data_IF_662721556164
#
_entry.id   IF_662721556164
#
_cell.length_a   1.000
_cell.length_b   1.000
_cell.length_c   1.000
_cell.angle_alpha   90.00
_cell.angle_beta   90.00
_cell.angle_gamma   90.00
#
_symmetry.space_group_name_H-M   'P 1'
#
loop_
_entity.id
_entity.type
_entity.pdbx_description
1 polymer ?
#
# COMPACT_ATOMS: atom_id res chain seq x y z
N UNK A 1 -25.11 -26.14 39.09
CA UNK A 1 -25.41 -26.76 37.61
C UNK A 1 -24.41 -26.63 37.15
N UNK A 2 -23.25 -27.30 36.77
CA UNK A 2 -22.09 -27.56 35.92
C UNK A 2 -22.60 -27.65 34.66
N UNK A 3 -22.23 -26.69 33.78
CA UNK A 3 -22.77 -26.65 31.81
C UNK A 3 -21.74 -27.44 32.05
N UNK A 4 -22.58 -28.24 31.17
CA UNK A 4 -21.24 -29.64 30.65
C UNK A 4 -20.44 -28.89 29.41
N UNK A 5 -18.97 -29.44 28.83
CA UNK A 5 -18.64 -28.21 28.56
C UNK A 5 -18.83 -28.78 26.36
N UNK A 6 -19.61 -27.76 25.71
CA UNK A 6 -20.19 -28.07 24.60
C UNK A 6 -18.75 -28.71 23.97
N UNK A 7 -19.35 -30.04 22.98
CA UNK A 7 -18.70 -30.71 22.30
C UNK A 7 -18.70 -29.92 21.26
N UNK A 8 -17.29 -29.05 20.74
CA UNK A 8 -16.67 -28.28 19.42
C UNK A 8 -17.13 -28.65 17.94
N UNK A 9 -18.14 -27.95 17.91
CA UNK A 9 -18.76 -28.37 16.22
C UNK A 9 -17.40 -28.57 14.98
N UNK A 10 -17.70 -30.17 14.82
CA UNK A 10 -16.62 -30.41 14.27
C UNK A 10 -16.56 -29.65 12.85
N UNK A 11 -15.29 -28.87 12.12
CA UNK A 11 -14.99 -28.11 11.63
C UNK A 11 -13.96 -28.62 10.51
N UNK A 12 -13.90 -28.49 8.91
CA UNK A 12 -13.16 -29.12 7.76
C UNK A 12 -11.73 -28.68 8.32
N UNK A 13 -10.83 -29.14 7.96
CA UNK A 13 -9.33 -28.69 7.84
C UNK A 13 -9.24 -28.02 6.58
N UNK A 14 -8.47 -26.54 6.53
CA UNK A 14 -8.11 -26.08 5.76
C UNK A 14 -6.95 -26.53 5.19
N UNK A 15 -6.07 -27.18 5.90
CA UNK A 15 -4.59 -27.47 5.35
C UNK A 15 -4.02 -27.25 4.12
N UNK A 16 -4.75 -28.33 3.53
CA UNK A 16 -3.97 -28.29 1.75
C UNK A 16 -4.53 -27.15 1.30
N UNK A 17 -6.12 -26.32 1.78
CA UNK A 17 -5.63 -24.49 0.90
C UNK A 17 -4.91 -24.07 1.57
N UNK A 18 -4.62 -23.89 2.52
CA UNK A 18 -3.26 -23.38 2.97
C UNK A 18 -2.07 -23.47 2.45
N UNK A 19 -1.65 -24.80 2.43
CA UNK A 19 -0.31 -25.01 1.75
C UNK A 19 -0.81 -24.14 0.71
N UNK A 20 -1.50 -24.27 -0.65
CA UNK A 20 -1.72 -23.65 -2.15
C UNK A 20 -1.71 -22.27 -1.60
N UNK A 21 -2.32 -21.63 -1.22
CA UNK A 21 -2.42 -19.87 -1.08
C UNK A 21 -0.48 -19.46 -0.30
N UNK A 22 0.31 -20.24 0.42
CA UNK A 22 1.55 -20.29 0.89
C UNK A 22 2.72 -20.63 -0.22
N UNK A 23 2.02 -21.60 -1.59
CA UNK A 23 3.08 -21.55 -2.81
C UNK A 23 2.84 -20.53 -3.14
N UNK A 24 1.44 -20.46 -3.91
CA UNK A 24 1.46 -18.74 -4.23
C UNK A 24 2.14 -17.38 -3.53
N UNK A 25 2.15 -17.31 -2.48
CA UNK A 25 2.46 -16.04 -1.48
C UNK A 25 4.17 -16.39 -1.81
N UNK A 26 4.44 -17.71 -2.02
CA UNK A 26 6.23 -18.01 -2.09
C UNK A 26 6.53 -17.74 -3.41
N UNK A 27 5.53 -18.18 -4.68
CA UNK A 27 5.85 -17.51 -6.55
C UNK A 27 6.16 -16.55 -6.08
N UNK A 28 5.14 -15.49 -5.65
CA UNK A 28 5.18 -14.00 -5.82
C UNK A 28 6.33 -13.58 -5.14
N UNK A 29 6.87 -14.18 -3.89
CA UNK A 29 8.18 -13.71 -3.73
C UNK A 29 9.40 -14.13 -4.58
N UNK A 30 9.15 -14.92 -4.93
CA UNK A 30 10.20 -15.25 -5.72
C UNK A 30 10.21 -14.66 -6.85
N UNK A 31 9.27 -14.35 -7.62
CA UNK A 31 9.15 -13.37 -8.87
C UNK A 31 9.28 -12.09 -8.73
N UNK A 32 9.07 -11.25 -7.18
CA UNK A 32 9.54 -10.10 -7.12
C UNK A 32 10.77 -9.99 -6.22
N UNK A 33 11.97 -11.18 -6.30
CA UNK A 33 13.32 -11.03 -5.95
C UNK A 33 13.89 -11.48 -7.91
N UNK A 34 13.52 -12.06 -8.76
CA UNK A 34 13.62 -12.05 -10.28
C UNK A 34 13.38 -10.47 -10.05
N UNK A 35 12.50 -9.73 -10.46
CA UNK A 35 12.27 -8.51 -10.75
C UNK A 35 13.44 -7.28 -10.20
N UNK A 36 13.42 -7.69 -8.59
CA UNK A 36 14.62 -7.60 -8.05
C UNK A 36 15.79 -6.73 -8.19
N UNK A 37 16.27 -8.24 -9.06
CA UNK A 37 17.74 -8.29 -9.20
C UNK A 37 17.69 -8.05 -10.76
N UNK A 38 16.71 -8.26 -11.55
CA UNK A 38 16.56 -7.52 -13.10
C UNK A 38 17.10 -5.55 -12.60
N UNK A 39 16.64 -5.37 -12.15
CA UNK A 39 16.46 -4.01 -11.55
C UNK A 39 18.08 -3.36 -10.89
N UNK A 40 18.32 -4.48 -10.43
CA UNK A 40 19.79 -4.14 -9.71
C UNK A 40 20.84 -4.02 -11.27
N UNK A 41 20.35 -5.29 -11.69
CA UNK A 41 21.20 -5.15 -13.37
C UNK A 41 21.22 -3.95 -14.18
N UNK A 42 19.77 -3.26 -14.48
CA UNK A 42 19.61 -2.86 -15.47
C UNK A 42 20.34 -1.38 -14.85
N UNK A 43 20.52 -1.04 -13.35
CA UNK A 43 20.99 -0.40 -12.50
C UNK A 43 22.37 -0.12 -12.77
N UNK A 44 22.96 -1.27 -12.92
CA UNK A 44 24.30 -1.22 -13.10
C UNK A 44 24.90 -0.89 -14.63
N UNK A 45 23.87 -1.67 -15.63
CA UNK A 45 24.48 -1.10 -16.69
C UNK A 45 23.99 0.10 -17.24
N UNK A 46 22.90 1.18 -16.58
CA UNK A 46 22.61 2.45 -16.53
C UNK A 46 23.75 2.86 -16.15
N UNK A 47 24.20 2.83 -15.00
CA UNK A 47 25.18 3.79 -14.37
C UNK A 47 26.07 4.94 -15.20
N UNK A 48 26.42 3.90 -16.69
CA UNK A 48 27.19 4.45 -17.99
C UNK A 48 26.15 5.91 -18.83
N UNK A 49 25.55 6.20 -18.27
CA UNK A 49 24.46 6.65 -19.17
C UNK A 49 22.96 7.55 -18.91
N UNK A 50 22.92 7.63 -17.93
CA UNK A 50 21.50 8.70 -17.54
C UNK A 50 21.94 9.56 -16.44
N UNK A 51 21.10 10.95 -16.60
CA UNK A 51 21.22 11.94 -15.81
C UNK A 51 20.41 11.65 -14.42
N UNK A 52 19.30 10.79 -14.67
CA UNK A 52 18.02 10.69 -13.53
C UNK A 52 18.63 9.78 -12.60
N UNK A 53 20.04 10.32 -11.35
CA UNK A 53 19.91 9.80 -10.55
C UNK A 53 20.04 8.58 -10.00
N UNK A 54 21.17 7.86 -9.25
CA UNK A 54 21.64 6.38 -9.05
C UNK A 54 20.39 6.25 -8.06
N UNK A 55 20.18 6.78 -6.73
CA UNK A 55 19.12 7.24 -6.17
C UNK A 55 17.80 6.66 -5.93
N UNK A 56 16.93 6.97 -7.05
CA UNK A 56 15.51 6.40 -6.90
C UNK A 56 15.77 5.06 -7.39
N UNK A 57 16.27 5.13 -8.64
CA UNK A 57 16.23 3.43 -8.61
C UNK A 57 16.87 2.41 -7.83
N UNK A 58 17.79 2.64 -6.85
CA UNK A 58 18.25 2.13 -5.59
C UNK A 58 17.03 1.92 -4.48
N UNK A 59 16.74 2.72 -4.48
CA UNK A 59 15.29 2.60 -3.45
C UNK A 59 14.02 1.70 -3.81
N UNK A 60 13.63 2.05 -5.25
CA UNK A 60 12.73 0.94 -5.77
C UNK A 60 12.98 -0.86 -5.60
N UNK A 61 14.76 -0.64 -6.08
CA UNK A 61 15.04 -2.19 -5.64
C UNK A 61 14.84 -2.35 -4.14
N UNK A 62 15.55 -1.63 -3.10
CA UNK A 62 15.16 -1.69 -1.92
C UNK A 62 13.36 -2.18 -1.78
N UNK A 63 13.01 -1.21 -1.50
CA UNK A 63 11.52 -1.81 -1.76
C UNK A 63 11.27 -2.98 -2.23
N UNK A 64 11.24 -3.38 -3.23
CA UNK A 64 11.10 -4.87 -4.09
C UNK A 64 11.36 -5.81 -3.03
N UNK A 65 12.79 -5.69 -2.91
CA UNK A 65 13.46 -6.67 -2.02
C UNK A 65 12.80 -6.83 -0.57
N UNK A 66 12.55 -5.88 0.15
CA UNK A 66 11.54 -6.08 1.38
C UNK A 66 10.14 -6.51 1.02
N UNK A 67 9.61 -6.23 -0.01
CA UNK A 67 8.19 -7.11 -0.52
C UNK A 67 8.57 -8.44 -0.50
N UNK A 68 9.28 -9.05 -1.20
CA UNK A 68 9.77 -10.23 -1.24
C UNK A 68 10.21 -11.24 -0.36
N UNK A 69 11.01 -10.20 0.61
CA UNK A 69 11.12 -11.14 2.09
C UNK A 69 9.69 -11.36 2.82
N UNK A 70 8.93 -10.27 2.76
CA UNK A 70 7.54 -9.71 3.37
C UNK A 70 6.87 -11.58 3.01
N UNK A 71 6.57 -11.12 1.77
CA UNK A 71 5.50 -12.18 0.81
C UNK A 71 6.34 -13.59 1.64
N UNK A 72 7.68 -13.89 1.19
CA UNK A 72 8.48 -15.31 1.51
C UNK A 72 8.14 -15.79 2.69
N UNK A 73 8.15 -14.64 3.87
CA UNK A 73 7.62 -14.80 5.27
C UNK A 73 6.40 -15.18 5.62
N UNK A 74 5.92 -14.43 5.00
CA UNK A 74 3.93 -14.51 4.89
C UNK A 74 3.65 -16.36 4.17
N UNK A 75 4.02 -16.78 3.57
CA UNK A 75 3.91 -17.87 2.54
C UNK A 75 4.98 -18.94 3.43
N UNK A 76 5.63 -18.71 4.15
CA UNK A 76 6.26 -19.91 4.97
C UNK A 76 5.36 -19.85 6.40
N UNK A 77 4.77 -19.08 7.07
CA UNK A 77 3.91 -18.44 7.69
C UNK A 77 2.63 -19.38 7.74
N UNK A 78 1.78 -19.16 6.02
CA UNK A 78 0.72 -19.46 5.93
C UNK A 78 0.66 -21.16 5.42
N UNK A 79 2.30 -21.50 4.81
CA UNK A 79 1.44 -23.57 4.65
C UNK A 79 2.35 -23.93 6.23
N UNK A 80 2.51 -23.46 6.80
CA UNK A 80 2.83 -23.77 8.99
C UNK A 80 1.15 -23.47 9.05
N UNK A 81 0.04 -23.15 8.82
CA UNK A 81 -0.69 -22.45 9.46
C UNK A 81 -0.73 -21.82 10.26
N UNK A 82 -0.03 -20.99 10.49
CA UNK A 82 0.49 -19.59 11.81
C UNK A 82 -0.31 -18.95 12.16
N UNK A 83 -0.63 -18.92 13.36
CA UNK A 83 -1.97 -17.53 13.07
C UNK A 83 -1.91 -16.44 13.17
N UNK A 84 -0.07 -15.78 13.14
CA UNK A 84 0.51 -14.55 12.68
C UNK A 84 -0.07 -14.31 11.28
N UNK A 85 0.44 -15.64 10.06
CA UNK A 85 0.36 -15.03 9.21
C UNK A 85 -0.98 -15.10 8.63
N UNK A 86 -2.14 -15.83 9.20
CA UNK A 86 -3.51 -15.13 8.80
C UNK A 86 -4.11 -13.71 9.33
N UNK A 87 -3.34 -14.05 10.42
CA UNK A 87 -3.85 -12.25 10.92
C UNK A 87 -3.33 -11.08 9.46
N UNK A 88 -2.21 -11.41 9.59
CA UNK A 88 -1.32 -10.46 8.45
C UNK A 88 -1.77 -10.39 7.10
N UNK A 89 -2.25 -11.59 6.85
CA UNK A 89 -2.51 -11.48 5.19
C UNK A 89 -3.87 -11.11 5.40
N UNK A 90 -4.55 -11.66 6.55
CA UNK A 90 -6.32 -10.83 6.25
C UNK A 90 -5.88 -9.19 6.24
N UNK A 91 -5.07 -8.63 7.22
CA UNK A 91 -4.75 -6.95 7.28
C UNK A 91 -4.26 -6.43 5.82
N UNK A 92 -3.27 -7.24 5.44
CA UNK A 92 -3.03 -6.59 4.39
C UNK A 92 -3.90 -6.77 2.93
N UNK A 93 -4.53 -7.78 2.74
CA UNK A 93 -5.78 -8.02 1.80
C UNK A 93 -6.47 -7.45 2.06
N UNK A 94 -7.45 -6.31 3.10
CA UNK A 94 -7.76 -5.73 3.46
C UNK A 94 -7.29 -4.10 2.75
N UNK A 95 -6.23 -4.08 2.83
CA UNK A 95 -5.05 -2.58 2.81
C UNK A 95 -4.94 -2.82 1.11
N UNK A 96 -4.84 -3.69 0.41
CA UNK A 96 -4.49 -4.07 -0.74
C UNK A 96 -5.71 -4.17 -1.34
N UNK A 97 -6.94 -4.16 -1.05
CA UNK A 97 -8.09 -4.44 -1.60
C UNK A 97 -8.37 -2.61 -1.70
N UNK A 98 -8.58 -2.50 -0.64
CA UNK A 98 -9.32 -0.56 -0.60
C UNK A 98 -8.10 0.02 -1.36
N UNK A 99 -7.11 -0.01 -1.27
CA UNK A 99 -5.75 0.86 -2.12
C UNK A 99 -6.11 0.57 -3.99
N UNK A 100 -6.21 -0.56 -4.32
CA UNK A 100 -6.77 -1.62 -5.20
C UNK A 100 -8.08 -0.95 -5.80
N UNK A 101 -8.89 -0.71 -4.94
CA UNK A 101 -10.05 0.21 -5.61
C UNK A 101 -10.15 1.51 -5.73
N UNK A 102 -9.33 2.28 -5.13
CA UNK A 102 -9.40 3.38 -4.71
C UNK A 102 -8.75 3.50 -6.37
N UNK A 103 -7.08 3.01 -6.81
CA UNK A 103 -6.35 3.15 -7.67
C UNK A 103 -7.48 2.75 -9.33
N UNK A 104 -7.90 1.87 -8.65
CA UNK A 104 -9.00 1.37 -10.05
C UNK A 104 -9.90 2.48 -10.31
N UNK A 105 -10.63 3.37 -9.65
CA UNK A 105 -11.05 4.30 -9.99
C UNK A 105 -10.61 5.49 -10.24
N UNK A 106 -9.28 5.83 -9.99
CA UNK A 106 -8.43 6.67 -10.64
C UNK A 106 -8.70 6.33 -12.20
N UNK A 107 -8.93 5.29 -12.62
CA UNK A 107 -8.40 4.71 -14.44
C UNK A 107 -9.88 5.66 -14.87
N UNK A 108 -10.66 6.58 -14.56
CA UNK A 108 -11.43 7.14 -15.00
C UNK A 108 -10.89 8.54 -15.09
N UNK A 109 -9.96 8.97 -14.64
CA UNK A 109 -9.42 9.95 -15.13
C UNK A 109 -8.02 10.19 -15.82
N UNK A 110 -7.30 8.74 -15.45
CA UNK A 110 -6.17 8.42 -16.52
C UNK A 110 -6.25 8.05 -17.85
N UNK A 111 -7.69 7.11 -18.23
CA UNK A 111 -7.99 6.77 -19.49
C UNK A 111 -8.05 7.88 -20.40
N UNK A 112 -8.73 9.07 -20.41
CA UNK A 112 -8.60 10.16 -21.36
C UNK A 112 -7.18 10.32 -21.88
N UNK A 113 -6.34 10.63 -20.89
CA UNK A 113 -4.68 10.72 -21.17
C UNK A 113 -3.83 9.39 -21.80
N UNK A 114 -4.28 8.35 -21.34
CA UNK A 114 -3.78 7.13 -22.20
C UNK A 114 -4.09 7.09 -23.56
N UNK A 115 -5.35 7.70 -23.64
CA UNK A 115 -5.98 7.51 -25.22
C UNK A 115 -5.32 8.35 -26.15
N UNK A 116 -4.67 9.50 -25.65
CA UNK A 116 -4.05 10.70 -26.17
C UNK A 116 -2.45 10.06 -26.11
N UNK A 117 -1.92 10.02 -25.13
CA UNK A 117 -0.68 9.43 -25.34
C UNK A 117 -0.60 8.19 -26.32
N UNK A 118 -1.26 7.45 -26.44
CA UNK A 118 -1.07 6.42 -27.51
C UNK A 118 -1.12 6.66 -28.72
N UNK A 119 -2.16 7.48 -29.06
CA UNK A 119 -2.44 8.09 -30.19
C UNK A 119 -1.22 8.94 -30.64
N UNK A 120 -0.37 9.55 -29.96
CA UNK A 120 0.43 10.19 -30.04
C UNK A 120 1.96 9.53 -30.42
N UNK A 121 2.08 8.47 -29.72
CA UNK A 121 3.15 7.21 -29.88
C UNK A 121 3.02 6.30 -31.16
N UNK A 122 1.85 6.72 -32.01
CA UNK A 122 1.71 5.58 -33.00
C UNK A 122 1.66 6.52 -34.10
N UNK A 123 1.14 8.20 -33.73
CA UNK A 123 1.36 8.62 -35.14
C UNK A 123 2.50 9.11 -35.37
N UNK A 124 3.88 8.89 -33.93
CA UNK A 124 5.33 8.91 -34.30
C UNK A 124 5.75 7.87 -34.97
N UNK A 125 5.25 6.35 -34.69
CA UNK A 125 5.33 5.51 -35.32
C UNK A 125 5.04 5.25 -36.62
N UNK A 126 4.73 5.97 -37.04
CA UNK A 126 3.60 5.67 -38.52
C UNK A 126 2.41 4.45 -38.40
N UNK A 127 2.14 4.40 -37.29
CA UNK A 127 1.12 2.84 -37.30
C UNK A 127 -0.44 3.84 -36.91
N UNK A 128 -1.60 3.19 -37.64
CA UNK A 128 -2.57 3.52 -37.54
C UNK A 128 -3.17 2.59 -36.63
N UNK A 129 -3.20 3.40 -35.01
CA UNK A 129 -4.54 2.38 -34.24
C UNK A 129 -6.07 2.85 -34.58
N UNK A 130 -6.41 1.18 -35.41
CA UNK A 130 -7.89 1.36 -35.00
C UNK A 130 -8.24 1.52 -33.83
N UNK A 131 -9.90 1.29 -34.17
CA UNK A 131 -10.84 1.69 -32.96
C UNK A 131 -11.04 0.82 -32.62
N UNK A 132 -10.70 -0.51 -32.79
CA UNK A 132 -10.88 -1.92 -32.15
C UNK A 132 -9.61 -2.37 -31.73
N UNK A 133 -8.56 -1.64 -31.71
CA UNK A 133 -6.99 -1.82 -31.26
C UNK A 133 -6.88 -1.01 -30.09
N UNK A 134 -7.58 0.01 -30.07
CA UNK A 134 -7.50 0.78 -28.94
C UNK A 134 -8.61 0.38 -27.52
N UNK A 135 -9.64 -0.14 -28.26
CA UNK A 135 -10.91 -0.54 -26.96
C UNK A 135 -10.49 -1.82 -26.84
N UNK A 136 -9.47 -2.97 -27.68
CA UNK A 136 -8.90 -4.01 -26.96
C UNK A 136 -7.91 -3.81 -25.77
N UNK A 137 -6.99 -2.84 -26.20
CA UNK A 137 -5.87 -2.45 -25.63
C UNK A 137 -6.46 -2.20 -24.09
N UNK A 138 -7.66 -1.30 -23.82
CA UNK A 138 -7.77 -0.68 -22.60
C UNK A 138 -8.81 -1.82 -22.24
N UNK A 139 -9.45 -2.56 -22.61
CA UNK A 139 -9.89 -3.57 -21.89
C UNK A 139 -9.29 -4.60 -21.37
N UNK A 140 -7.81 -4.63 -21.63
CA UNK A 140 -6.94 -5.86 -21.53
C UNK A 140 -6.82 -4.68 -20.32
N UNK A 141 -5.77 -3.47 -20.55
CA UNK A 141 -5.59 -3.12 -19.00
C UNK A 141 -6.88 -2.87 -17.98
N UNK A 142 -7.52 -2.87 -17.97
CA UNK A 142 -8.65 -2.43 -17.07
C UNK A 142 -8.86 -3.84 -16.66
N UNK A 143 -8.96 -4.73 -17.33
CA UNK A 143 -9.44 -6.04 -16.96
C UNK A 143 -8.11 -6.88 -16.18
N UNK A 144 -6.77 -6.55 -16.33
CA UNK A 144 -5.64 -6.60 -15.71
C UNK A 144 -5.56 -5.85 -14.16
N UNK A 145 -6.10 -4.25 -14.50
CA UNK A 145 -6.17 -4.00 -13.53
C UNK A 145 -7.30 -4.68 -12.51
N UNK A 146 -8.06 -4.84 -12.72
CA UNK A 146 -9.33 -5.24 -12.15
C UNK A 146 -9.17 -6.75 -11.11
N UNK A 147 -8.39 -7.55 -12.09
CA UNK A 147 -8.10 -8.70 -11.38
C UNK A 147 -7.15 -8.56 -10.74
N UNK A 148 -6.24 -7.71 -10.71
CA UNK A 148 -4.37 -7.72 -9.84
C UNK A 148 -5.18 -6.65 -8.29
N UNK A 149 -5.77 -5.78 -8.71
CA UNK A 149 -6.09 -5.22 -7.42
C UNK A 149 -7.97 -5.26 -6.87
N UNK A 150 -8.66 -5.90 -7.54
CA UNK A 150 -9.63 -6.15 -6.91
C UNK A 150 -9.82 -7.90 -6.85
N UNK A 151 -9.63 -8.49 -7.68
CA UNK A 151 -10.14 -10.00 -8.03
C UNK A 151 -9.16 -10.79 -6.62
N UNK A 152 -7.91 -10.99 -6.95
CA UNK A 152 -6.61 -11.00 -6.33
C UNK A 152 -7.20 -10.74 -5.04
N UNK A 153 -7.15 -9.52 -4.36
CA UNK A 153 -7.29 -9.71 -2.79
C UNK A 153 -8.55 -9.62 -2.36
N UNK A 154 -9.36 -9.64 -2.97
CA UNK A 154 -10.64 -10.28 -3.04
C UNK A 154 -10.63 -11.65 -2.50
N UNK A 155 -10.00 -12.26 -3.07
CA UNK A 155 -10.13 -13.69 -2.95
C UNK A 155 -8.93 -14.31 -1.39
N UNK A 156 -8.09 -13.14 -1.47
CA UNK A 156 -7.60 -13.35 -0.29
C UNK A 156 -8.12 -12.68 1.10
N UNK A 157 -8.79 -12.22 0.82
CA UNK A 157 -9.82 -11.24 2.47
C UNK A 157 -10.43 -12.50 2.23
N UNK A 158 -11.09 -13.26 1.39
CA UNK A 158 -12.40 -14.19 1.68
C UNK A 158 -11.78 -15.42 1.92
N UNK A 159 -10.90 -16.15 2.21
CA UNK A 159 -9.90 -17.01 2.51
C UNK A 159 -9.89 -17.05 3.49
N UNK A 160 -8.92 -15.79 4.08
CA UNK A 160 -8.29 -15.63 5.06
C UNK A 160 -9.34 -15.27 6.24
N UNK A 161 -10.57 -14.46 5.60
CA UNK A 161 -11.61 -14.76 6.92
C UNK A 161 -12.30 -15.82 7.40
N UNK A 162 -12.63 -16.71 6.07
CA UNK A 162 -13.35 -18.03 6.60
C UNK A 162 -12.99 -18.43 7.81
N UNK A 163 -13.92 -18.88 8.35
CA UNK A 163 -14.19 -19.29 10.04
C UNK A 163 -13.21 -21.03 9.68
N UNK A 164 -13.62 -21.88 9.06
CA UNK A 164 -12.53 -22.94 8.93
C UNK A 164 -11.33 -22.86 8.99
N UNK A 165 -10.97 -21.91 8.16
CA UNK A 165 -9.16 -20.91 8.00
C UNK A 165 -8.72 -20.77 9.46
N UNK A 166 -9.56 -19.96 10.21
CA UNK A 166 -9.40 -19.63 11.54
C UNK A 166 -9.47 -20.74 12.38
N UNK A 167 -10.35 -21.70 12.82
CA UNK A 167 -10.47 -23.22 13.31
C UNK A 167 -9.04 -23.80 12.79
N UNK A 168 -8.79 -23.99 11.34
CA UNK A 168 -7.33 -24.84 10.94
C UNK A 168 -6.08 -24.32 11.60
N UNK A 169 -6.17 -22.73 11.54
CA UNK A 169 -4.77 -22.32 12.35
C UNK A 169 -4.75 -22.02 13.54
N UNK A 170 -5.88 -21.98 14.23
CA UNK A 170 -6.01 -22.37 16.16
C UNK A 170 -5.51 -23.86 16.94
N UNK A 171 -6.19 -24.37 15.79
CA UNK A 171 -6.08 -26.18 16.33
C UNK A 171 -4.38 -26.59 15.83
N UNK A 172 -3.61 -25.71 14.95
CA UNK A 172 -2.29 -26.56 14.37
C UNK A 172 -1.54 -25.35 15.05
N UNK A 173 -1.52 -23.84 15.80
CA UNK A 173 -0.75 -22.96 16.15
C UNK A 173 -1.43 -22.54 17.69
N UNK A 174 -1.28 -23.39 18.95
CA UNK A 174 -2.00 -23.66 20.24
C UNK A 174 -1.40 -21.98 20.20
N UNK A 175 -0.09 -21.43 20.25
CA UNK A 175 0.50 -20.61 21.10
C UNK A 175 0.15 -19.40 20.73
N UNK A 176 0.09 -18.62 21.93
CA UNK A 176 -0.07 -17.49 21.78
C UNK A 176 0.91 -16.33 20.76
N UNK A 177 0.20 -15.14 19.91
CA UNK A 177 1.16 -15.00 19.07
C UNK A 177 1.21 -13.43 19.37
N UNK A 178 2.00 -12.61 18.65
CA UNK A 178 2.40 -11.40 19.01
C UNK A 178 0.90 -10.81 18.53
N UNK A 179 0.43 -11.10 17.03
CA UNK A 179 -1.05 -10.83 16.77
C UNK A 179 -2.43 -10.80 17.56
N UNK A 180 -2.24 -11.53 18.35
CA UNK A 180 -3.43 -11.85 19.08
C UNK A 180 -3.45 -10.21 20.39
N UNK A 181 -2.31 -10.18 20.39
CA UNK A 181 -2.59 -9.24 21.63
C UNK A 181 -3.79 -8.05 21.26
N UNK A 182 -3.43 -7.70 20.15
CA UNK A 182 -3.81 -6.08 19.43
C UNK A 182 -5.42 -6.67 18.39
N UNK A 183 -6.63 -6.46 18.81
CA UNK A 183 -7.36 -6.39 17.66
C UNK A 183 -7.78 -6.56 16.22
N UNK A 184 -7.71 -7.79 15.67
CA UNK A 184 -7.62 -7.64 13.95
C UNK A 184 -7.61 -6.30 13.29
N UNK A 185 -9.17 -5.74 13.82
CA UNK A 185 -9.43 -4.12 13.50
C UNK A 185 -8.89 -3.18 13.31
N UNK A 186 -7.87 -3.32 14.58
CA UNK A 186 -6.77 -2.09 14.82
C UNK A 186 -5.29 -2.95 14.73
N UNK A 187 -4.64 -3.87 14.34
CA UNK A 187 -4.04 -4.49 13.53
C UNK A 187 -3.40 -3.58 12.18
N UNK A 188 -4.70 -3.76 11.26
CA UNK A 188 -4.82 -2.84 10.25
C UNK A 188 -4.15 -1.70 10.31
N UNK A 189 -4.32 -0.84 11.13
CA UNK A 189 -3.84 0.64 11.13
C UNK A 189 -2.65 0.29 11.79
N UNK A 190 -1.63 -0.35 12.72
CA UNK A 190 -1.04 -0.69 13.48
C UNK A 190 0.49 -1.36 12.09
N UNK A 191 0.04 -1.87 11.29
CA UNK A 191 0.77 -2.54 10.09
C UNK A 191 0.59 -1.05 9.23
N UNK A 192 -0.50 -0.48 8.66
CA UNK A 192 -0.48 0.87 7.83
C UNK A 192 0.28 2.31 8.44
N UNK A 193 0.24 2.23 10.04
CA UNK A 193 1.09 3.12 10.48
C UNK A 193 3.15 2.82 10.58
N UNK A 194 2.99 1.45 10.83
CA UNK A 194 4.45 0.73 10.83
C UNK A 194 4.82 0.81 9.68
N UNK A 195 4.49 0.06 8.33
CA UNK A 195 5.32 0.23 7.23
C UNK A 195 5.11 1.13 6.68
N UNK A 196 4.11 2.37 7.24
CA UNK A 196 4.58 3.96 6.52
C UNK A 196 5.68 4.41 7.37
N UNK A 197 5.63 4.18 8.51
CA UNK A 197 6.81 4.56 9.06
C UNK A 197 8.34 4.39 8.10
N UNK A 198 8.41 2.86 8.09
CA UNK A 198 9.80 2.26 7.64
C UNK A 198 9.96 3.24 5.91
N UNK A 199 8.85 2.98 5.08
CA UNK A 199 8.56 3.82 4.03
C UNK A 199 9.07 5.26 3.69
N UNK A 200 8.19 5.98 4.96
CA UNK A 200 8.99 7.24 4.81
C UNK A 200 10.48 7.28 5.16
N UNK A 201 10.74 7.03 6.29
CA UNK A 201 12.22 7.04 6.78
C UNK A 201 13.27 6.36 5.82
N UNK A 202 12.79 5.30 5.02
CA UNK A 202 13.71 4.97 3.88
C UNK A 202 13.44 5.78 2.90
N UNK A 203 12.38 6.47 2.47
CA UNK A 203 12.31 7.02 1.36
C UNK A 203 12.89 8.49 1.36
N UNK A 204 13.09 9.06 3.33
CA UNK A 204 13.36 10.90 3.53
C UNK A 204 14.69 11.19 2.59
N UNK A 205 15.88 10.11 2.31
CA UNK A 205 16.87 10.79 1.79
C UNK A 205 16.28 11.53 -0.10
N UNK A 206 15.26 10.48 -0.67
CA UNK A 206 14.47 10.50 -1.69
C UNK A 206 13.78 12.31 -1.89
N UNK A 207 12.58 11.99 -0.62
CA UNK A 207 11.27 13.05 -0.59
C UNK A 207 12.32 14.31 0.21
N UNK A 208 13.57 14.01 0.54
CA UNK A 208 14.38 15.32 1.29
C UNK A 208 14.65 16.46 0.17
N UNK A 209 14.66 15.41 -1.29
CA UNK A 209 14.19 17.01 -2.22
C UNK A 209 13.49 17.75 -2.53
N UNK A 210 12.20 17.07 -2.25
CA UNK A 210 11.03 18.19 -2.65
C UNK A 210 9.65 16.96 -1.43
N UNK A 211 9.04 18.10 -0.48
CA UNK A 211 8.12 17.68 0.16
C UNK A 211 7.22 18.97 0.19
N UNK A 212 5.90 18.39 -0.42
CA UNK A 212 4.81 19.08 -0.72
C UNK A 212 4.10 19.64 0.93
N UNK A 213 4.20 20.71 1.12
CA UNK A 213 3.62 21.24 2.90
C UNK A 213 3.62 22.11 2.63
N UNK A 214 1.44 22.06 2.40
CA UNK A 214 0.41 22.53 2.33
C UNK A 214 0.90 23.68 0.73
N UNK A 215 0.66 23.25 -0.26
CA UNK A 215 1.49 24.40 -1.55
C UNK A 215 2.76 24.39 -1.76
N UNK A 216 3.50 24.59 -0.77
CA UNK A 216 5.48 24.94 -0.61
C UNK A 216 5.55 23.80 -0.69
N UNK A 217 6.63 23.78 -1.36
CA UNK A 217 7.75 22.68 -1.65
C UNK A 217 8.53 22.66 -0.97
N UNK A 218 8.75 22.44 0.35
CA UNK A 218 10.21 22.17 1.14
C UNK A 218 11.18 20.71 0.66
N UNK A 219 12.77 21.65 0.67
CA UNK A 219 13.58 20.93 0.01
C UNK A 219 14.92 20.90 0.97
N UNK A 220 15.80 20.57 1.16
CA UNK A 220 17.05 19.90 1.48
C UNK A 220 16.84 19.48 2.86
N UNK A 221 17.64 19.91 4.36
CA UNK A 221 17.59 19.39 5.53
C UNK A 221 16.50 19.66 6.26
N UNK A 222 15.81 20.53 5.78
CA UNK A 222 14.41 20.57 6.99
C UNK A 222 13.44 20.38 6.24
N UNK A 223 13.36 19.48 4.74
CA UNK A 223 12.21 18.38 4.04
C UNK A 223 12.80 17.03 4.99
N UNK A 224 13.99 16.66 4.99
CA UNK A 224 14.19 15.17 5.84
C UNK A 224 13.82 15.31 7.48
N UNK A 225 13.91 16.64 7.89
CA UNK A 225 13.84 16.80 9.26
C UNK A 225 12.29 16.41 9.46
N UNK A 226 11.72 17.22 8.68
CA UNK A 226 9.85 17.10 8.81
C UNK A 226 9.84 15.52 8.56
N UNK A 227 10.35 14.71 7.76
CA UNK A 227 9.95 13.54 7.51
C UNK A 227 10.00 12.55 8.87
N UNK A 228 11.49 12.50 9.19
CA UNK A 228 11.75 11.39 10.04
C UNK A 228 11.12 12.44 11.14
N UNK A 229 11.08 13.38 11.90
CA UNK A 229 9.92 13.65 13.17
C UNK A 229 8.37 13.26 12.45
N UNK A 230 7.54 13.22 11.08
CA UNK A 230 6.58 12.21 10.82
C UNK A 230 7.08 10.59 11.01
N UNK A 231 7.76 10.06 10.35
CA UNK A 231 8.47 8.60 11.16
C UNK A 231 8.34 8.46 12.55
N UNK A 232 9.11 9.20 12.96
CA UNK A 232 8.99 8.81 14.33
C UNK A 232 7.17 9.02 14.77
N UNK A 233 6.75 10.01 14.85
CA UNK A 233 5.41 10.29 15.11
C UNK A 233 4.52 8.86 14.32
N UNK A 234 4.55 8.24 13.42
CA UNK A 234 3.70 7.32 12.90
C UNK A 234 4.35 6.05 13.72
N UNK A 235 5.87 5.63 13.88
CA UNK A 235 6.46 4.84 15.07
C UNK A 235 5.48 4.59 16.61
N UNK A 236 5.75 5.96 16.55
CA UNK A 236 4.29 6.05 18.05
C UNK A 236 3.27 5.75 17.86
N UNK A 237 2.76 6.30 16.97
CA UNK A 237 1.32 6.36 16.78
C UNK A 237 0.73 4.31 16.62
N UNK A 238 1.83 3.93 15.85
CA UNK A 238 1.57 2.00 15.51
C UNK A 238 2.24 1.77 17.17
N UNK A 239 2.66 1.85 17.77
CA UNK A 239 3.08 1.51 18.79
C UNK A 239 1.73 1.86 19.94
N UNK A 240 0.89 3.13 20.07
CA UNK A 240 0.15 3.53 20.61
C UNK A 240 -0.79 2.80 20.89
N UNK A 241 -1.52 2.37 18.91
CA UNK A 241 -2.38 2.24 18.92
C UNK A 241 -2.80 0.46 19.17
N UNK A 242 -1.21 -0.90 19.11
CA UNK A 242 -1.01 -2.00 18.91
C UNK A 242 -1.36 -1.70 20.79
N UNK A 243 -0.95 -1.03 21.71
CA UNK A 243 -1.10 -0.88 23.12
C UNK A 243 -2.62 -0.25 23.42
N UNK A 244 -3.74 0.19 22.45
CA UNK A 244 -4.84 0.22 22.32
C UNK A 244 -5.05 1.78 23.10
N UNK A 245 -3.92 2.49 23.25
CA UNK A 245 -3.73 3.79 23.73
C UNK A 245 -4.99 5.01 23.32
N UNK A 246 -5.86 5.27 24.12
CA UNK A 246 -6.97 6.84 23.63
C UNK A 246 -5.62 8.00 23.01
N UNK A 247 -4.52 8.01 23.69
CA UNK A 247 -4.08 9.21 22.80
C UNK A 247 -3.47 9.07 21.70
N UNK A 248 -3.15 7.99 21.19
CA UNK A 248 -2.78 7.29 20.13
C UNK A 248 -3.76 7.38 18.84
N UNK A 249 -5.30 7.02 19.16
CA UNK A 249 -6.00 7.42 18.38
C UNK A 249 -6.71 8.79 17.53
N UNK A 250 -6.39 9.38 18.71
CA UNK A 250 -6.73 11.07 18.21
C UNK A 250 -5.80 11.24 17.63
N UNK A 251 -4.43 11.11 17.82
CA UNK A 251 -3.17 11.47 17.30
C UNK A 251 -3.21 10.94 15.54
N UNK A 252 -3.21 10.02 15.60
CA UNK A 252 -3.97 8.98 13.99
C UNK A 252 -4.56 9.75 13.77
N UNK A 253 -5.91 10.44 14.34
CA UNK A 253 -6.63 11.13 13.60
C UNK A 253 -6.54 12.80 13.11
N UNK A 254 -5.86 12.90 14.07
CA UNK A 254 -5.26 14.60 13.58
C UNK A 254 -4.26 14.29 12.69
N UNK A 255 -2.94 13.59 12.80
CA UNK A 255 -2.52 13.28 11.72
C UNK A 255 -3.38 13.05 10.29
N UNK A 256 -4.61 11.95 9.89
CA UNK A 256 -5.04 11.61 8.83
C UNK A 256 -5.60 12.71 8.20
N UNK A 257 -6.06 13.65 8.82
CA UNK A 257 -6.58 15.06 8.69
C UNK A 257 -5.56 15.97 8.25
N UNK A 258 -4.62 16.17 8.92
CA UNK A 258 -3.73 17.42 8.51
C UNK A 258 -2.75 16.70 7.53
N UNK A 259 -3.07 15.41 7.43
CA UNK A 259 -2.03 14.59 5.86
C UNK A 259 -3.40 14.96 4.63
N UNK A 260 -4.23 14.78 4.75
CA UNK A 260 -5.49 14.56 3.71
C UNK A 260 -5.52 16.74 3.33
N UNK A 261 -5.60 16.85 4.11
CA UNK A 261 -5.52 18.72 3.81
C UNK A 261 -4.49 19.23 3.37
N UNK A 262 -3.24 18.85 3.66
CA UNK A 262 -1.56 19.08 3.06
C UNK A 262 -1.86 18.48 1.72
N UNK A 263 -2.32 17.22 1.30
CA UNK A 263 -2.58 16.55 -0.05
C UNK A 263 -2.78 17.52 -0.91
N UNK A 264 -4.63 17.68 -0.26
CA UNK A 264 -5.40 18.19 -1.06
C UNK A 264 -4.89 19.92 -1.56
N UNK A 265 -4.62 20.84 -0.29
CA UNK A 265 -4.22 22.08 -0.84
C UNK A 265 -2.90 21.54 -1.67
N UNK A 266 -1.85 21.03 -1.41
CA UNK A 266 -0.49 20.69 -2.38
C UNK A 266 -0.93 20.03 -3.67
N UNK A 267 -1.85 19.49 -4.24
CA UNK A 267 -2.21 19.46 -5.12
C UNK A 267 -3.56 19.52 -6.27
N UNK A 268 -4.32 20.48 -5.24
CA UNK A 268 -5.25 20.95 -5.85
C UNK A 268 -5.07 22.44 -6.57
N UNK A 269 -4.03 23.35 -6.17
CA UNK A 269 -3.55 24.46 -6.74
C UNK A 269 -2.19 24.63 -7.40
N UNK A 270 -1.28 23.54 -6.59
CA UNK A 270 0.21 23.70 -7.36
C UNK A 270 0.54 23.36 -8.50
N UNK A 271 1.48 23.90 -9.16
CA UNK A 271 2.19 23.37 -10.31
C UNK A 271 2.59 21.98 -9.92
N UNK A 272 2.39 20.93 -9.96
CA UNK A 272 2.92 19.37 -10.09
C UNK A 272 3.96 19.60 -10.39
N UNK A 273 4.06 20.21 -11.51
CA UNK A 273 5.88 20.01 -12.46
C UNK A 273 6.55 20.55 -11.97
N UNK A 274 6.63 21.77 -10.47
CA UNK A 274 7.48 22.52 -10.03
C UNK A 274 7.93 21.53 -8.98
N UNK A 275 7.26 20.45 -8.60
CA UNK A 275 7.17 19.52 -7.52
C UNK A 275 8.38 18.42 -8.35
N UNK A 276 7.76 17.87 -9.12
CA UNK A 276 8.54 17.37 -10.08
C UNK A 276 10.41 17.87 -10.45
N UNK A 277 10.19 19.21 -10.77
CA UNK A 277 11.00 19.61 -10.98
C UNK A 277 11.97 19.87 -9.87
N UNK A 278 11.97 20.25 -8.56
CA UNK A 278 12.48 19.75 -7.85
C UNK A 278 12.91 18.41 -6.76
N UNK A 279 12.68 17.79 -7.75
CA UNK A 279 13.14 16.27 -7.55
C UNK A 279 13.90 15.91 -8.35
N UNK A 280 14.36 16.60 -9.50
CA UNK A 280 15.43 16.83 -10.34
C UNK A 280 15.37 15.90 -11.61
N UNK A 281 14.09 15.96 -12.06
CA UNK A 281 13.64 15.46 -13.29
C UNK A 281 14.02 16.15 -14.16
N UNK A 282 14.92 15.42 -15.60
CA UNK A 282 15.05 16.22 -16.98
C UNK A 282 13.80 16.94 -17.28
N UNK A 283 14.09 17.60 -18.29
CA UNK A 283 12.84 18.43 -19.12
C UNK A 283 12.61 17.77 -19.92
N UNK A 284 12.52 16.66 -20.25
CA UNK A 284 12.01 15.70 -21.08
C UNK A 284 11.17 14.74 -20.40
N UNK A 285 11.76 14.61 -19.22
CA UNK A 285 10.55 13.84 -18.50
C UNK A 285 9.53 14.30 -17.92
N UNK A 286 9.74 15.40 -17.49
CA UNK A 286 9.06 16.52 -17.08
C UNK A 286 8.20 17.04 -18.11
N UNK A 287 8.23 16.96 -19.47
CA UNK A 287 7.32 17.03 -20.32
C UNK A 287 6.57 15.57 -20.83
N UNK A 288 7.25 14.85 -20.76
CA UNK A 288 6.23 13.26 -20.82
C UNK A 288 5.42 13.40 -19.69
N UNK A 289 5.84 13.98 -18.11
CA UNK A 289 5.23 13.86 -16.96
C UNK A 289 3.75 14.81 -17.15
N UNK A 290 4.11 16.24 -17.87
CA UNK A 290 3.17 17.01 -18.17
C UNK A 290 2.31 16.81 -19.39
N UNK A 291 2.70 16.10 -20.22
CA UNK A 291 1.80 15.08 -21.31
C UNK A 291 1.01 14.72 -20.83
N UNK A 292 0.90 13.54 -19.66
CA UNK A 292 0.74 12.24 -19.63
C UNK A 292 0.13 12.24 -17.87
N UNK A 293 0.25 13.74 -17.59
CA UNK A 293 -0.58 14.25 -16.43
C UNK A 293 -2.15 13.79 -16.01
N UNK A 294 -2.26 12.72 -15.11
CA UNK A 294 -3.14 12.89 -14.41
C UNK A 294 -3.65 14.35 -13.66
N UNK A 295 -4.46 14.41 -14.01
CA UNK A 295 -4.34 16.35 -13.67
C UNK A 295 -4.25 16.56 -12.12
N UNK A 296 -3.64 17.47 -11.86
CA UNK A 296 -3.51 17.49 -9.93
C UNK A 296 -4.37 17.66 -9.24
N UNK A 297 -5.83 17.77 -9.58
CA UNK A 297 -6.83 17.60 -9.53
C UNK A 297 -7.50 15.81 -9.17
N UNK A 298 -7.33 15.33 -9.68
CA UNK A 298 -7.04 14.06 -9.57
C UNK A 298 -6.10 13.27 -8.86
N UNK A 299 -5.15 13.80 -8.27
CA UNK A 299 -4.02 13.65 -7.07
C UNK A 299 -4.88 14.03 -6.08
N UNK A 300 -5.47 15.09 -6.01
CA UNK A 300 -5.68 16.20 -4.60
C UNK A 300 -7.12 15.04 -4.56
N UNK A 301 -8.03 14.75 -5.42
CA UNK A 301 -9.07 13.67 -5.10
C UNK A 301 -8.84 12.57 -4.47
N UNK A 302 -7.98 11.82 -5.14
CA UNK A 302 -7.79 10.60 -4.84
C UNK A 302 -7.36 10.82 -3.31
N UNK A 303 -6.46 11.68 -3.49
CA UNK A 303 -6.08 11.85 -1.73
C UNK A 303 -7.01 12.07 -0.94
N UNK A 304 -8.07 13.03 -0.96
CA UNK A 304 -9.05 13.51 -0.57
C UNK A 304 -9.65 11.86 0.07
N UNK A 305 -10.41 11.56 -1.04
CA UNK A 305 -11.02 10.16 -1.36
C UNK A 305 -10.28 9.26 -0.47
N UNK A 306 -9.01 9.26 -0.78
CA UNK A 306 -8.66 7.74 0.05
C UNK A 306 -8.54 8.41 1.96
N UNK A 307 -8.38 10.08 2.03
CA UNK A 307 -8.64 10.31 3.29
C UNK A 307 -9.97 10.68 4.01
N UNK A 308 -10.84 10.25 3.28
CA UNK A 308 -12.13 10.40 3.95
C UNK A 308 -12.37 8.34 3.91
N UNK A 309 -12.18 7.54 3.65
CA UNK A 309 -11.73 6.20 3.69
C UNK A 309 -11.22 5.76 4.99
N UNK A 310 -10.30 6.02 5.38
CA UNK A 310 -9.82 6.43 6.42
C UNK A 310 -10.23 7.12 7.57
N UNK A 311 -10.81 8.14 7.57
CA UNK A 311 -11.74 8.70 8.59
C UNK A 311 -12.63 7.59 8.75
N UNK A 312 -13.43 7.72 8.05
CA UNK A 312 -14.80 6.37 8.56
C UNK A 312 -14.04 5.29 8.71
N UNK A 313 -12.89 4.74 8.86
CA UNK A 313 -12.60 3.65 9.16
C UNK A 313 -12.18 3.99 10.76
N UNK A 314 -11.39 5.16 11.11
CA UNK A 314 -11.58 5.81 12.35
C UNK A 314 -12.93 5.59 13.17
N UNK A 315 -13.41 6.12 13.16
CA UNK A 315 -14.71 6.75 13.33
C UNK A 315 -15.16 5.21 13.62
N UNK A 316 -15.32 4.45 12.54
CA UNK A 316 -15.80 2.98 13.12
C UNK A 316 -15.27 2.53 13.97
N UNK A 317 -13.57 2.31 14.67
CA UNK A 317 -12.28 2.47 15.48
C UNK A 317 -12.93 2.79 17.02
N UNK A 318 -13.47 3.75 16.91
CA UNK A 318 -13.70 4.50 18.15
C UNK A 318 -13.89 3.72 19.17
N UNK A 319 -15.46 3.17 18.94
CA UNK A 319 -15.75 2.18 20.70
C UNK A 319 -14.63 1.41 20.91
N UNK A 320 -13.92 1.05 20.18
CA UNK A 320 -12.81 -0.06 20.88
C UNK A 320 -11.72 0.40 21.77
N UNK A 321 -11.43 2.11 21.21
CA UNK A 321 -10.68 3.29 22.12
C UNK A 321 -11.53 3.53 23.46
N UNK A 322 -12.97 3.35 23.70
CA UNK A 322 -14.01 3.75 24.81
C UNK A 322 -14.04 3.13 25.65
N UNK A 323 -14.28 1.49 25.70
CA UNK A 323 -14.44 0.70 26.30
C UNK A 323 -13.26 0.10 26.96
N UNK A 324 -11.64 0.73 27.49
CA UNK A 324 -10.83 0.61 28.05
C UNK A 324 -10.89 1.18 29.45
N UNK A 325 -11.82 1.85 30.11
CA UNK A 325 -11.61 2.58 30.90
C UNK A 325 -12.47 1.87 32.33
N UNK A 326 -13.11 0.87 31.95
CA UNK A 326 -14.31 0.53 33.23
C UNK A 326 -13.77 -1.00 34.06
N UNK A 327 -12.53 -0.96 33.53
CA UNK A 327 -11.73 -1.91 34.47
C UNK A 327 -10.68 -1.35 35.42
N UNK A 328 -11.18 -0.73 36.37
CA UNK A 328 -10.64 -0.68 37.46
C UNK A 328 -11.55 -0.25 38.81
#
# INVERSE_FOLDING_TARGET
>A
MTSEPAVPAPYQDRKTALIVFGVFELLLALLLAAITLLSVVTLLAVRAKSAGGPTVALWSVLVLAGMAVAAAWLGIGTILARRWARALNLCLGWIWLVCGLLGSLSLVWILPEFDRSMRLTAAQSGQHLTEGMMLAMKSSMIGMVLVMYVVIPSALVLFFRAENVRRTCEARDPVRRWTDACPLRVLGLVLLFGVGTLSVALLSPLYGRALPVFGHVLSGTPAILVLLAFAALSAWIACGLYRLKRSAYFTALGVVLLGGLNTFISFYGSNLIAYYEKLGLGRDELRAIESSAASSAAVAWLGAFGCFVLLCYLAWLHPVFGAAKTEK
#
